data_IF_666976935383
#
_entry.id   IF_666976935383
#
_cell.length_a   1.000
_cell.length_b   1.000
_cell.length_c   1.000
_cell.angle_alpha   90.00
_cell.angle_beta   90.00
_cell.angle_gamma   90.00
#
_symmetry.space_group_name_H-M   'P 1'
#
loop_
_entity.id
_entity.type
_entity.pdbx_description
1 polymer ?
#
# COMPACT_ATOMS: atom_id res chain seq x y z
N UNK A 1 21.00 -24.03 19.32
CA UNK A 1 21.97 -23.09 18.75
C UNK A 1 21.65 -23.05 17.20
N UNK A 2 20.88 -22.18 17.35
CA UNK A 2 20.22 -21.58 15.61
C UNK A 2 19.27 -20.38 15.80
N UNK A 3 19.83 -19.24 16.49
CA UNK A 3 19.23 -18.48 16.87
C UNK A 3 20.23 -16.64 16.75
N UNK A 4 21.14 -16.92 15.85
CA UNK A 4 22.18 -16.59 15.81
C UNK A 4 22.19 -15.95 13.94
N UNK A 5 21.36 -16.36 12.98
CA UNK A 5 21.51 -16.03 11.97
C UNK A 5 20.58 -15.10 11.21
N UNK A 6 20.28 -13.67 11.86
CA UNK A 6 19.94 -12.54 10.53
C UNK A 6 20.48 -11.25 10.45
N UNK A 7 21.34 -11.09 11.20
CA UNK A 7 22.23 -9.52 11.10
C UNK A 7 21.74 -9.67 8.79
N UNK A 8 20.92 -10.49 8.07
CA UNK A 8 20.96 -10.23 6.77
C UNK A 8 20.72 -8.68 6.62
N UNK A 9 21.96 -7.81 5.82
CA UNK A 9 21.53 -6.17 5.48
C UNK A 9 20.38 -6.22 4.49
N UNK A 10 18.87 -5.85 5.39
CA UNK A 10 17.84 -5.56 4.96
C UNK A 10 17.48 -4.49 3.87
N UNK A 11 18.68 -3.49 3.69
CA UNK A 11 18.85 -2.29 2.68
C UNK A 11 18.11 -2.77 1.19
N UNK A 12 18.66 -4.12 0.77
CA UNK A 12 18.43 -4.39 -0.08
C UNK A 12 16.82 -4.72 -0.37
N UNK A 13 15.95 -5.41 0.62
CA UNK A 13 14.77 -5.61 0.00
C UNK A 13 13.96 -4.53 0.46
N UNK A 14 14.56 -3.55 1.46
CA UNK A 14 13.89 -2.63 1.17
C UNK A 14 14.26 -1.03 0.12
N UNK A 15 15.12 -1.23 -0.41
CA UNK A 15 15.74 -0.71 -1.44
C UNK A 15 14.31 -1.29 -2.88
N UNK A 16 14.22 -2.45 -2.74
CA UNK A 16 13.42 -3.25 -3.57
C UNK A 16 11.92 -3.46 -3.32
N UNK A 17 11.64 -3.18 -2.22
CA UNK A 17 10.06 -3.30 -1.86
C UNK A 17 9.69 -1.68 -2.14
N UNK A 18 10.37 -0.41 -2.19
CA UNK A 18 10.51 0.77 -2.83
C UNK A 18 10.53 0.97 -3.80
N UNK A 19 11.37 0.24 -4.41
CA UNK A 19 11.31 0.34 -5.77
C UNK A 19 10.01 -0.43 -6.88
N UNK A 20 9.57 -1.32 -5.95
CA UNK A 20 8.50 -2.29 -7.08
C UNK A 20 7.25 -1.20 -6.52
N UNK A 21 7.13 -0.49 -5.35
CA UNK A 21 5.80 0.04 -4.90
C UNK A 21 5.98 1.31 -5.19
N UNK A 22 7.08 2.04 -5.92
CA UNK A 22 6.81 3.45 -6.53
C UNK A 22 6.85 2.51 -7.72
N UNK A 23 6.88 2.09 -8.74
CA UNK A 23 6.23 1.22 -9.73
C UNK A 23 5.25 0.99 -10.04
N UNK A 24 4.70 0.04 -8.91
CA UNK A 24 2.90 0.25 -8.92
C UNK A 24 2.22 1.31 -8.89
N UNK A 25 2.58 1.85 -7.87
CA UNK A 25 2.17 3.35 -7.82
C UNK A 25 2.00 4.14 -8.80
N UNK A 26 3.20 4.04 -9.71
CA UNK A 26 3.34 5.14 -11.20
C UNK A 26 2.30 4.60 -12.20
N UNK A 27 2.05 2.88 -12.34
CA UNK A 27 1.20 2.28 -13.06
C UNK A 27 -0.33 2.52 -12.21
N UNK A 28 -0.85 2.99 -11.73
CA UNK A 28 -2.02 3.26 -11.24
C UNK A 28 -1.92 4.33 -11.53
N UNK A 29 -1.53 5.42 -10.75
CA UNK A 29 -1.43 6.73 -11.60
C UNK A 29 -2.05 6.79 -12.76
N UNK A 30 -0.47 6.51 -13.81
CA UNK A 30 -0.70 6.40 -15.07
C UNK A 30 -1.90 6.06 -15.56
N UNK A 31 -2.76 4.83 -15.29
CA UNK A 31 -4.05 4.22 -15.69
C UNK A 31 -4.88 5.48 -15.61
N UNK A 32 -5.16 5.80 -14.65
CA UNK A 32 -5.93 6.78 -14.11
C UNK A 32 -6.06 8.30 -14.58
N UNK A 33 -4.95 8.90 -14.91
CA UNK A 33 -4.48 10.30 -15.81
C UNK A 33 -4.14 9.88 -17.20
N UNK A 34 -4.43 8.62 -17.94
CA UNK A 34 -3.88 8.63 -19.62
C UNK A 34 -4.61 9.13 -19.92
N UNK A 35 -6.13 8.96 -19.55
CA UNK A 35 -7.39 9.42 -20.28
C UNK A 35 -7.52 10.84 -20.53
N UNK A 36 -6.51 11.62 -19.51
CA UNK A 36 -7.43 12.94 -19.19
C UNK A 36 -6.71 14.16 -20.16
N UNK A 37 -6.06 13.69 -21.31
CA UNK A 37 -5.59 14.98 -22.31
C UNK A 37 -6.88 14.72 -23.33
N UNK A 38 -7.42 13.74 -23.26
CA UNK A 38 -8.36 13.52 -25.08
C UNK A 38 -10.07 14.12 -24.31
N UNK A 39 -10.51 14.93 -24.82
CA UNK A 39 -11.54 15.54 -25.29
C UNK A 39 -12.86 14.71 -25.03
N UNK A 40 -12.84 14.02 -26.05
CA UNK A 40 -13.96 13.07 -26.15
C UNK A 40 -13.91 11.31 -25.81
N UNK A 41 -13.58 10.88 -25.43
CA UNK A 41 -13.60 9.62 -25.01
C UNK A 41 -14.68 9.37 -24.70
N UNK A 42 -14.95 7.90 -24.77
CA UNK A 42 -16.59 6.78 -24.45
C UNK A 42 -15.94 6.26 -23.36
N UNK A 43 -16.70 6.05 -22.61
CA UNK A 43 -16.21 5.66 -21.24
C UNK A 43 -15.54 4.28 -21.13
N UNK A 44 -15.92 3.28 -22.24
CA UNK A 44 -15.35 1.88 -23.13
C UNK A 44 -14.05 2.08 -23.23
N UNK A 45 -14.24 3.23 -24.23
CA UNK A 45 -12.29 3.36 -24.78
C UNK A 45 -11.11 3.92 -23.83
N UNK A 46 -11.62 4.72 -22.80
CA UNK A 46 -10.96 4.87 -21.05
C UNK A 46 -10.91 3.84 -20.80
N UNK A 47 -11.92 3.25 -20.29
CA UNK A 47 -11.77 1.68 -19.88
C UNK A 47 -10.47 1.08 -20.47
N UNK A 48 -10.12 0.52 -21.22
CA UNK A 48 -9.49 0.19 -22.65
C UNK A 48 -8.46 0.71 -21.77
N UNK A 49 -7.88 1.75 -22.39
CA UNK A 49 -6.72 2.62 -22.13
C UNK A 49 -5.89 2.81 -20.73
N UNK A 50 -7.13 2.28 -19.77
CA UNK A 50 -7.21 2.01 -17.97
C UNK A 50 -6.25 0.45 -17.91
N UNK A 51 -6.91 -0.40 -17.98
CA UNK A 51 -7.27 -1.57 -17.95
C UNK A 51 -5.70 -2.26 -18.07
N UNK A 52 -4.53 -2.27 -19.01
CA UNK A 52 -3.63 -2.95 -18.80
C UNK A 52 -2.65 -2.38 -17.98
N UNK A 53 -3.15 -0.99 -17.31
CA UNK A 53 -1.85 -0.56 -16.37
C UNK A 53 -2.48 -1.04 -14.85
N UNK A 54 -3.99 -1.21 -14.48
CA UNK A 54 -4.68 -1.40 -13.93
C UNK A 54 -4.31 -2.88 -13.05
N UNK A 55 -4.00 -4.16 -14.42
CA UNK A 55 -3.52 -5.48 -14.77
C UNK A 55 -2.08 -5.69 -14.23
N UNK A 56 -0.97 -4.26 -14.77
CA UNK A 56 0.10 -4.50 -14.70
C UNK A 56 0.37 -4.07 -13.27
N UNK A 57 0.22 -3.00 -12.26
CA UNK A 57 -0.31 -2.51 -11.09
C UNK A 57 -0.88 -3.81 -10.07
N UNK A 58 -1.59 -4.67 -10.44
CA UNK A 58 -1.87 -5.64 -9.54
C UNK A 58 -0.80 -6.81 -9.57
N UNK A 59 -0.37 -6.91 -10.71
CA UNK A 59 1.18 -7.80 -10.96
C UNK A 59 2.12 -7.36 -9.87
N UNK A 60 2.64 -6.17 -10.06
CA UNK A 60 3.80 -5.74 -9.08
C UNK A 60 3.46 -5.25 -7.98
N UNK A 61 2.32 -5.02 -7.61
CA UNK A 61 1.82 -4.35 -6.29
C UNK A 61 1.96 -6.15 -5.32
N UNK A 62 1.21 -6.94 -6.14
CA UNK A 62 1.69 -8.34 -5.59
C UNK A 62 3.02 -8.88 -5.10
N UNK A 63 3.60 -8.48 -6.05
CA UNK A 63 5.12 -8.64 -5.59
C UNK A 63 5.64 -7.89 -4.20
N UNK A 64 5.05 -6.52 -4.63
CA UNK A 64 5.87 -5.84 -3.39
C UNK A 64 4.89 -6.31 -2.16
N UNK A 65 3.66 -6.58 -1.84
CA UNK A 65 3.10 -7.11 -0.52
C UNK A 65 4.12 -8.16 -0.46
N UNK A 66 4.04 -9.06 -1.10
CA UNK A 66 4.59 -10.83 -0.73
C UNK A 66 6.26 -10.25 -0.11
N UNK A 67 7.20 -9.43 -0.82
CA UNK A 67 8.21 -8.50 -0.33
C UNK A 67 8.23 -8.31 1.33
N UNK A 68 7.33 -7.18 0.92
CA UNK A 68 6.87 -6.65 2.27
C UNK A 68 6.48 -7.15 3.58
N UNK A 69 5.36 -8.71 3.33
CA UNK A 69 5.37 -9.28 4.54
C UNK A 69 6.36 -10.15 4.92
N UNK A 70 6.90 -10.90 3.97
CA UNK A 70 7.83 -11.47 3.84
C UNK A 70 8.99 -11.42 4.65
N UNK A 71 9.77 -10.29 4.53
CA UNK A 71 10.85 -9.38 5.56
C UNK A 71 10.01 -8.46 6.52
N UNK A 72 9.12 -8.33 6.62
CA UNK A 72 8.19 -7.38 7.70
C UNK A 72 8.55 -6.15 7.72
N UNK A 73 8.89 -5.13 6.45
CA UNK A 73 9.68 -4.16 5.88
C UNK A 73 8.92 -3.19 6.64
N UNK A 74 7.79 -2.91 6.55
CA UNK A 74 6.83 -1.76 6.72
C UNK A 74 5.65 -2.46 7.27
N UNK A 75 4.83 -1.80 8.40
CA UNK A 75 3.83 -1.63 8.69
C UNK A 75 2.36 -1.12 7.74
N UNK A 76 1.38 -1.45 8.28
CA UNK A 76 -0.08 -1.11 7.17
C UNK A 76 -0.63 0.58 6.78
N UNK A 77 -0.31 1.27 8.47
CA UNK A 77 -0.15 2.51 8.20
C UNK A 77 1.20 3.31 8.00
N UNK A 78 2.43 2.59 7.69
CA UNK A 78 3.04 3.02 7.13
C UNK A 78 3.55 2.92 5.42
N UNK A 79 2.65 1.86 4.88
CA UNK A 79 2.14 1.72 3.00
C UNK A 79 1.47 2.63 3.31
N UNK A 80 0.53 2.88 4.04
CA UNK A 80 -0.81 3.92 3.91
C UNK A 80 -0.22 5.28 3.26
N UNK A 81 0.61 5.75 4.55
CA UNK A 81 1.15 6.62 3.89
C UNK A 81 2.63 7.06 2.81
N UNK A 82 3.05 5.87 2.42
CA UNK A 82 3.42 5.69 1.91
C UNK A 82 3.38 5.85 0.03
N UNK A 83 1.91 5.44 0.04
CA UNK A 83 1.43 5.52 -0.80
C UNK A 83 0.92 7.00 -1.20
N UNK A 84 0.38 7.39 -0.11
CA UNK A 84 -0.12 9.26 -0.69
C UNK A 84 0.75 9.81 -0.94
N UNK A 85 2.04 9.84 0.04
CA UNK A 85 3.68 10.76 -0.62
C UNK A 85 3.83 10.28 -2.04
N UNK A 86 3.70 9.20 -2.05
CA UNK A 86 4.08 9.07 -3.74
C UNK A 86 3.29 9.03 -4.79
N UNK A 87 1.55 9.05 -4.49
CA UNK A 87 0.96 9.58 -5.31
C UNK A 87 0.70 10.93 -5.21
N UNK A 88 0.65 11.45 -4.46
CA UNK A 88 0.82 13.30 -4.56
C UNK A 88 1.89 13.69 -5.79
N UNK A 89 3.54 13.04 -5.30
CA UNK A 89 4.27 13.57 -6.20
C UNK A 89 4.12 12.94 -7.24
N UNK A 90 3.50 11.96 -7.60
CA UNK A 90 3.59 11.40 -8.60
C UNK A 90 2.22 12.43 -9.93
N UNK A 91 1.31 13.27 -9.03
CA UNK A 91 0.09 13.61 -9.74
C UNK A 91 1.49 15.19 -9.92
N UNK A 92 1.77 15.76 -8.94
CA UNK A 92 3.16 16.90 -9.77
C UNK A 92 3.52 16.45 -10.87
N UNK A 93 4.12 15.43 -10.53
CA UNK A 93 4.86 15.38 -11.89
C UNK A 93 4.00 15.02 -12.95
N UNK A 94 2.86 14.23 -13.01
CA UNK A 94 1.73 14.14 -14.48
C UNK A 94 1.39 15.27 -14.82
N UNK A 95 1.24 16.43 -14.10
CA UNK A 95 0.35 17.96 -14.32
C UNK A 95 1.54 18.15 -15.00
N UNK A 96 3.14 18.58 -14.22
CA UNK A 96 4.34 19.75 -14.92
C UNK A 96 4.13 18.60 -16.86
N UNK A 97 4.52 17.00 -16.88
CA UNK A 97 5.08 17.07 -17.91
C UNK A 97 4.17 16.28 -18.67
N UNK A 98 3.10 15.77 -18.04
CA UNK A 98 2.17 15.06 -19.28
C UNK A 98 1.04 15.90 -19.57
N UNK A 99 0.66 16.56 -18.63
CA UNK A 99 -0.42 17.66 -18.41
C UNK A 99 -0.32 19.08 -19.14
N UNK A 100 0.64 18.89 -18.93
CA UNK A 100 1.68 20.86 -18.87
C UNK A 100 0.60 21.61 -18.39
N UNK A 101 0.60 21.68 -17.48
CA UNK A 101 -0.17 22.51 -16.40
C UNK A 101 1.02 22.92 -15.71
N UNK A 102 0.88 24.46 -15.08
CA UNK A 102 1.35 25.31 -13.95
C UNK A 102 1.55 24.44 -12.56
N UNK A 103 2.19 23.77 -12.37
CA UNK A 103 2.22 23.61 -10.35
C UNK A 103 2.20 24.88 -10.00
N UNK A 104 1.42 25.16 -9.67
CA UNK A 104 1.44 27.00 -8.49
C UNK A 104 2.06 26.31 -7.29
N UNK A 105 2.39 27.64 -6.40
CA UNK A 105 3.17 27.56 -4.75
C UNK A 105 1.91 26.89 -4.38
N UNK A 106 1.07 27.05 -4.22
CA UNK A 106 -0.23 26.75 -3.35
C UNK A 106 -0.28 24.92 -3.97
N UNK A 107 0.20 24.35 -5.13
CA UNK A 107 0.48 22.67 -4.71
C UNK A 107 1.82 22.65 -3.98
N UNK A 108 2.72 22.91 -4.17
CA UNK A 108 3.56 22.59 -3.37
C UNK A 108 3.87 23.34 -1.71
N UNK A 109 2.97 24.24 -1.17
CA UNK A 109 2.39 24.61 0.43
C UNK A 109 1.49 23.03 0.49
N UNK A 110 0.64 22.61 -0.07
CA UNK A 110 -0.22 21.68 0.08
C UNK A 110 0.93 20.25 0.70
N UNK A 111 1.40 19.82 -0.47
CA UNK A 111 2.32 18.91 -0.28
C UNK A 111 3.31 18.71 0.89
N UNK A 112 3.78 20.35 1.05
CA UNK A 112 3.98 19.84 2.56
C UNK A 112 3.51 19.81 4.18
N UNK A 113 2.34 20.47 3.80
CA UNK A 113 0.99 20.36 4.81
C UNK A 113 0.70 18.63 5.39
N UNK A 114 0.89 17.80 3.60
CA UNK A 114 0.82 16.65 3.86
C UNK A 114 1.86 16.10 4.53
N UNK A 115 2.92 16.19 4.34
CA UNK A 115 3.81 15.62 4.41
C UNK A 115 4.25 16.26 5.98
N UNK A 116 3.73 17.03 6.73
CA UNK A 116 4.12 17.50 8.33
C UNK A 116 2.70 17.02 9.02
N UNK A 117 1.57 15.93 8.41
CA UNK A 117 0.51 15.65 8.65
C UNK A 117 0.85 13.62 8.88
N UNK A 118 1.80 13.81 7.85
CA UNK A 118 2.46 12.40 7.81
C UNK A 118 3.21 11.93 9.08
N UNK A 119 4.09 12.80 9.33
CA UNK A 119 5.56 13.03 10.07
C UNK A 119 4.66 12.98 11.97
N UNK A 120 3.13 13.41 11.89
CA UNK A 120 2.75 13.82 13.52
C UNK A 120 2.43 12.55 13.02
N UNK A 121 1.33 11.67 12.16
CA UNK A 121 1.10 10.32 12.11
C UNK A 121 2.16 9.23 12.40
N UNK A 122 3.18 9.42 12.02
CA UNK A 122 4.32 8.35 12.10
C UNK A 122 4.54 8.28 13.07
N UNK A 123 5.01 9.26 13.81
CA UNK A 123 5.62 9.30 15.62
C UNK A 123 4.62 9.21 16.49
N UNK A 124 3.41 9.19 16.24
CA UNK A 124 2.23 8.80 16.54
C UNK A 124 2.19 9.80 18.17
N UNK A 125 2.59 11.06 17.64
CA UNK A 125 3.01 12.24 18.38
C UNK A 125 1.82 12.58 19.30
N UNK A 126 0.70 12.85 18.11
CA UNK A 126 -0.84 12.95 19.72
C UNK A 126 -1.09 12.07 20.32
N UNK A 127 -1.41 10.57 20.14
CA UNK A 127 -1.46 9.44 21.13
C UNK A 127 -0.25 9.87 21.95
N UNK A 128 1.11 9.76 22.22
CA UNK A 128 1.80 10.18 22.87
C UNK A 128 1.61 11.59 24.09
N UNK A 129 1.08 12.50 23.33
CA UNK A 129 0.65 13.58 23.74
C UNK A 129 -0.50 13.61 25.06
N UNK A 130 -1.17 12.86 24.53
CA UNK A 130 -3.18 12.72 24.84
C UNK A 130 -2.76 11.24 25.83
N UNK A 131 -1.30 10.53 25.85
CA UNK A 131 -1.86 9.43 27.09
C UNK A 131 -2.66 7.72 26.27
N UNK A 132 -3.28 8.11 24.78
CA UNK A 132 -4.66 7.56 24.54
C UNK A 132 -3.39 6.01 23.84
N UNK A 133 -3.95 4.73 24.46
CA UNK A 133 -3.54 3.63 24.23
C UNK A 133 -3.55 3.60 22.37
N UNK A 134 -2.45 3.28 22.11
CA UNK A 134 -2.30 3.06 20.44
C UNK A 134 -2.47 1.43 20.58
N UNK A 135 -3.65 1.10 19.79
CA UNK A 135 -3.61 -0.32 19.93
C UNK A 135 -2.66 -1.00 19.09
N UNK A 136 -1.94 -2.20 19.03
CA UNK A 136 -1.07 -2.97 19.23
C UNK A 136 -1.76 -3.58 17.68
N UNK A 137 -1.10 -3.58 16.36
CA UNK A 137 -1.27 -4.51 15.51
C UNK A 137 -1.67 -5.82 15.81
N UNK A 138 -3.00 -6.00 15.81
CA UNK A 138 -3.35 -7.59 16.29
C UNK A 138 -2.94 -8.46 16.01
N UNK A 139 -1.52 -9.22 16.32
CA UNK A 139 -0.96 -10.74 16.13
C UNK A 139 -2.17 -11.07 15.83
N UNK A 140 -2.63 -12.05 14.77
CA UNK A 140 -3.25 -12.55 14.66
C UNK A 140 -3.46 -13.94 16.15
N UNK A 141 -3.92 -13.76 16.68
CA UNK A 141 -4.41 -14.46 18.04
C UNK A 141 -4.19 -15.79 17.37
N UNK A 142 -3.77 -16.87 18.07
CA UNK A 142 -3.67 -18.31 18.04
C UNK A 142 -5.40 -18.87 18.19
N UNK A 143 -6.00 -17.97 18.87
CA UNK A 143 -7.93 -18.05 19.23
C UNK A 143 -8.24 -18.31 18.08
N UNK A 144 -7.95 -17.28 16.66
CA UNK A 144 -8.44 -17.13 15.32
C UNK A 144 -8.75 -18.18 14.86
N UNK A 145 -7.09 -18.62 14.58
CA UNK A 145 -6.75 -20.27 14.15
C UNK A 145 -7.47 -20.94 14.81
N UNK A 146 -7.33 -21.24 16.31
CA UNK A 146 -7.90 -22.57 17.29
C UNK A 146 -9.56 -21.97 16.87
N UNK A 147 -9.98 -21.35 16.50
CA UNK A 147 -11.89 -21.40 16.23
C UNK A 147 -11.68 -21.81 14.84
N UNK A 148 -11.26 -21.90 13.83
CA UNK A 148 -11.14 -21.92 12.37
C UNK A 148 -10.77 -23.36 12.84
N UNK A 149 -10.28 -24.32 13.17
CA UNK A 149 -9.90 -25.51 13.42
C UNK A 149 -10.82 -26.23 13.76
N UNK A 150 -11.32 -25.52 15.25
CA UNK A 150 -12.58 -26.15 15.81
C UNK A 150 -13.49 -26.44 15.00
N UNK A 151 -14.07 -25.72 14.28
CA UNK A 151 -15.41 -25.30 13.58
C UNK A 151 -15.12 -26.20 12.45
N UNK A 152 -13.84 -26.39 11.63
CA UNK A 152 -13.72 -27.43 10.68
C UNK A 152 -13.26 -29.05 11.76
N UNK A 153 -13.29 -29.06 12.31
CA UNK A 153 -13.14 -30.38 13.30
C UNK A 153 -14.82 -30.39 13.87
N UNK A 154 -15.50 -29.60 13.59
CA UNK A 154 -17.19 -29.65 14.75
C UNK A 154 -17.79 -30.22 12.82
N UNK A 155 -17.65 -29.76 11.57
CA UNK A 155 -18.01 -29.83 10.41
C UNK A 155 -18.33 -31.57 9.94
N UNK A 156 -16.50 -31.65 9.78
CA UNK A 156 -15.82 -33.06 9.93
C UNK A 156 -17.37 -34.52 10.95
N UNK A 157 -16.92 -34.00 12.43
CA UNK A 157 -17.69 -34.63 12.72
C UNK A 157 -19.23 -34.96 12.51
N UNK A 158 -20.34 -33.94 12.28
CA UNK A 158 -20.87 -33.78 11.32
C UNK A 158 -21.35 -34.44 10.83
N UNK A 159 -20.38 -34.19 9.33
CA UNK A 159 -20.64 -35.03 8.43
C UNK A 159 -20.30 -36.45 8.66
N UNK A 160 -19.12 -36.67 9.26
CA UNK A 160 -19.34 -38.56 9.87
C UNK A 160 -20.52 -39.35 10.56
N UNK A 161 -20.98 -38.63 11.26
CA UNK A 161 -22.26 -38.93 11.97
C UNK A 161 -23.51 -39.17 11.28
N UNK A 162 -23.58 -38.51 9.68
CA UNK A 162 -24.64 -38.14 8.98
C UNK A 162 -24.65 -39.07 7.78
N UNK A 163 -23.77 -40.10 7.94
CA UNK A 163 -23.57 -41.08 7.19
C UNK A 163 -23.66 -42.34 8.46
#
# INVERSE_FOLDING_TARGET
MEMYYENLNKLPYYLLFLSLFILAQSLSMWGQYVTLPFKNLTMWEAYKMAIPFAWLDWLVMTFTINIGNKYNLVTPTQDTFLLIIIQFCLILLINRFYLKQKVTFSDIVAFFIILFGFFVSFFNLISKIFKIPIPKPTEITTDSSQKILRYKSLANYQEKNNM
#
